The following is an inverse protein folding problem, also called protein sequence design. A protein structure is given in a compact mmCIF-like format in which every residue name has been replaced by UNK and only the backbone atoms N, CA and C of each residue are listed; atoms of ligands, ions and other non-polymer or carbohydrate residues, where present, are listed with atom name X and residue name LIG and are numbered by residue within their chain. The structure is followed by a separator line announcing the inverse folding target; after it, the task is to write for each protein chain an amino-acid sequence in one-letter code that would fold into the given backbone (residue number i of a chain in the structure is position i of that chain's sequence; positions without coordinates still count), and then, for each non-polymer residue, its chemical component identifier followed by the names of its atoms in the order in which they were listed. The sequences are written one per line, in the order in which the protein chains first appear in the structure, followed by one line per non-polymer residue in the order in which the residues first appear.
data_IF_840449792666
#
_entry.id   IF_840449792666
#
_cell.length_a   1.000
_cell.length_b   1.000
_cell.length_c   1.000
_cell.angle_alpha   90.00
_cell.angle_beta   90.00
_cell.angle_gamma   90.00
#
_symmetry.space_group_name_H-M   'P 1'
#
loop_
_entity.id
_entity.type
_entity.pdbx_description
1 polymer ?
#
# COMPACT_ATOMS: atom_id res chain seq x y z
N UNK A 1 15.79 -2.42 -19.48
CA UNK A 1 14.66 -2.78 -18.61
C UNK A 1 14.06 -1.62 -18.88
N UNK A 2 12.91 -1.72 -18.56
CA UNK A 2 12.28 -0.10 -18.76
C UNK A 2 12.16 0.34 -17.09
N UNK A 3 12.50 1.52 -17.23
CA UNK A 3 12.17 2.19 -15.70
C UNK A 3 11.37 2.11 -14.92
N UNK A 4 11.09 2.36 -13.71
CA UNK A 4 9.92 2.27 -12.70
C UNK A 4 8.79 3.47 -13.37
N UNK A 5 9.57 4.46 -13.83
CA UNK A 5 8.38 5.35 -14.28
C UNK A 5 7.53 5.12 -15.71
N UNK A 6 8.37 3.94 -16.58
CA UNK A 6 8.06 3.81 -17.89
C UNK A 6 6.88 2.57 -17.31
N UNK A 7 7.02 1.83 -16.11
CA UNK A 7 6.55 0.83 -16.14
C UNK A 7 5.17 0.96 -15.08
N UNK A 8 5.31 2.42 -14.28
CA UNK A 8 3.94 2.71 -13.83
C UNK A 8 3.19 3.16 -14.64
N UNK A 9 3.32 4.32 -15.99
CA UNK A 9 2.88 4.57 -16.70
C UNK A 9 2.00 3.81 -17.67
N UNK A 10 2.47 2.09 -18.17
CA UNK A 10 1.88 0.92 -18.39
C UNK A 10 0.48 0.99 -17.41
N UNK A 11 1.46 1.06 -16.12
CA UNK A 11 0.63 0.07 -15.25
C UNK A 11 -0.68 0.88 -14.76
N UNK A 12 -0.82 2.21 -15.02
CA UNK A 12 -1.53 3.27 -15.00
C UNK A 12 -2.92 3.21 -16.15
N UNK A 13 -2.47 3.80 -17.45
CA UNK A 13 -2.82 3.22 -18.60
C UNK A 13 -3.72 2.03 -18.89
N UNK A 14 -2.94 0.59 -18.15
CA UNK A 14 -4.02 -0.35 -18.40
C UNK A 14 -4.88 -0.94 -17.37
N UNK A 15 -4.93 0.54 -16.34
CA UNK A 15 -5.70 -0.02 -15.27
C UNK A 15 -7.28 1.25 -14.78
N UNK A 16 -7.33 2.13 -16.16
CA UNK A 16 -8.20 3.18 -16.19
C UNK A 16 -9.34 2.41 -16.78
N UNK A 17 -10.19 2.29 -16.41
CA UNK A 17 -11.86 2.03 -16.42
C UNK A 17 -12.79 3.30 -16.08
N UNK A 18 -14.32 2.65 -16.27
CA UNK A 18 -15.62 3.04 -16.32
C UNK A 18 -15.61 4.07 -14.73
N UNK A 19 -14.93 2.51 -13.54
CA UNK A 19 -15.68 2.50 -12.55
C UNK A 19 -13.85 3.20 -11.76
N UNK A 20 -13.46 3.91 -12.77
CA UNK A 20 -11.86 4.69 -12.06
C UNK A 20 -12.04 6.10 -12.33
N UNK A 21 -13.14 6.60 -13.48
CA UNK A 21 -13.28 7.81 -13.70
C UNK A 21 -14.64 8.65 -12.57
N UNK A 22 -14.11 10.01 -12.65
CA UNK A 22 -15.11 10.95 -12.50
C UNK A 22 -16.37 11.65 -12.86
N UNK A 23 -16.23 10.84 -14.34
CA UNK A 23 -17.30 11.36 -15.15
C UNK A 23 -17.56 10.59 -16.23
N UNK A 24 -18.56 9.38 -15.39
CA UNK A 24 -18.64 7.63 -15.98
C UNK A 24 -19.86 8.19 -17.05
N UNK A 25 -20.38 9.01 -16.99
CA UNK A 25 -21.41 9.58 -18.24
C UNK A 25 -20.92 10.48 -19.69
N UNK A 26 -19.47 10.45 -19.48
CA UNK A 26 -18.92 10.90 -20.74
C UNK A 26 -17.62 10.43 -21.23
N UNK A 27 -17.47 9.02 -20.41
CA UNK A 27 -16.72 8.03 -20.87
C UNK A 27 -16.98 7.32 -21.66
N UNK A 28 -15.83 7.00 -22.80
CA UNK A 28 -16.03 6.58 -24.40
C UNK A 28 -14.47 5.82 -24.53
N UNK A 29 -14.33 4.90 -24.21
CA UNK A 29 -12.86 3.67 -24.86
C UNK A 29 -11.78 4.72 -25.56
N UNK A 30 -12.27 5.22 -26.61
CA UNK A 30 -11.24 5.97 -27.50
C UNK A 30 -10.61 7.23 -26.34
N UNK A 31 -11.23 7.82 -25.37
CA UNK A 31 -11.05 8.53 -24.35
C UNK A 31 -10.56 8.05 -22.78
N UNK A 32 -9.87 7.19 -22.84
CA UNK A 32 -9.83 6.65 -21.59
C UNK A 32 -9.11 7.62 -20.52
N UNK A 33 -8.32 8.40 -20.74
CA UNK A 33 -8.31 9.43 -20.04
C UNK A 33 -8.90 10.47 -19.50
N UNK A 34 -10.04 11.02 -19.42
CA UNK A 34 -11.48 11.69 -19.36
C UNK A 34 -11.79 11.14 -17.77
N UNK A 35 -11.65 12.37 -16.70
CA UNK A 35 -12.16 12.02 -15.47
C UNK A 35 -11.26 11.46 -14.57
N UNK A 36 -9.90 11.02 -15.27
CA UNK A 36 -8.71 10.36 -14.41
C UNK A 36 -7.68 10.96 -13.78
N UNK A 37 -7.47 12.19 -13.84
CA UNK A 37 -6.66 13.10 -13.47
C UNK A 37 -6.15 13.46 -12.37
N UNK A 38 -6.96 13.41 -10.93
CA UNK A 38 -7.21 13.06 -9.78
C UNK A 38 -6.59 11.81 -9.14
N UNK A 39 -7.17 10.57 -9.34
CA UNK A 39 -6.37 9.33 -8.87
C UNK A 39 -5.73 8.87 -9.42
N UNK A 40 -5.10 9.34 -11.18
CA UNK A 40 -3.90 8.68 -11.27
C UNK A 40 -2.68 10.17 -11.05
N UNK A 41 -2.74 11.35 -10.43
CA UNK A 41 -2.47 11.69 -9.72
C UNK A 41 -1.71 11.24 -8.76
N UNK A 42 -2.49 11.41 -7.77
CA UNK A 42 -2.06 10.41 -6.77
C UNK A 42 -1.40 9.01 -6.67
N UNK A 43 -1.86 8.48 -7.39
CA UNK A 43 -1.09 6.86 -7.57
C UNK A 43 0.82 7.45 -8.18
N UNK A 44 0.47 8.38 -9.00
CA UNK A 44 2.29 9.13 -9.46
C UNK A 44 3.18 9.16 -8.49
N UNK A 45 2.10 10.11 -8.01
CA UNK A 45 2.96 10.41 -6.13
C UNK A 45 3.02 9.73 -5.51
N UNK A 46 2.57 8.40 -5.12
CA UNK A 46 2.98 7.16 -4.49
C UNK A 46 4.33 6.77 -4.62
N UNK A 47 4.46 6.17 -6.04
CA UNK A 47 5.75 5.77 -6.50
C UNK A 47 6.64 6.59 -7.19
N UNK A 48 6.89 7.89 -7.73
CA UNK A 48 7.82 8.75 -7.99
C UNK A 48 7.57 10.32 -7.13
N UNK A 49 7.14 10.09 -6.17
CA UNK A 49 7.05 11.39 -5.09
C UNK A 49 6.33 13.23 -5.71
N UNK A 50 7.10 13.69 -5.54
CA UNK A 50 6.73 14.96 -5.91
C UNK A 50 5.50 15.55 -5.52
N UNK A 51 5.28 16.46 -6.52
CA UNK A 51 4.47 17.75 -6.17
C UNK A 51 2.79 17.09 -7.12
N UNK A 52 1.55 17.17 -6.63
CA UNK A 52 0.36 16.98 -7.29
C UNK A 52 -0.18 18.94 -7.64
N UNK A 53 -0.20 19.39 -9.13
CA UNK A 53 -0.44 20.86 -9.09
C UNK A 53 -2.12 20.43 -9.84
N UNK A 54 -2.85 21.44 -8.87
CA UNK A 54 -4.02 22.12 -9.85
C UNK A 54 -4.18 22.81 -10.65
N UNK A 55 -5.00 23.13 -11.32
CA UNK A 55 -4.91 23.94 -12.99
C UNK A 55 -6.48 23.90 -13.01
N UNK A 56 -6.90 24.95 -13.52
CA UNK A 56 -8.16 25.43 -14.25
C UNK A 56 -8.24 25.87 -15.89
N UNK A 57 -8.70 25.06 -16.45
CA UNK A 57 -9.32 25.08 -18.06
C UNK A 57 -10.29 25.71 -18.33
N UNK A 58 -11.30 26.85 -18.94
CA UNK A 58 -12.07 26.28 -19.88
C UNK A 58 -12.34 24.94 -20.73
N UNK A 59 -13.28 24.54 -21.00
CA UNK A 59 -13.08 23.34 -21.77
C UNK A 59 -14.85 23.07 -22.12
N UNK A 60 -15.21 23.20 -23.67
CA UNK A 60 -16.48 23.30 -23.86
C UNK A 60 -17.35 24.27 -23.65
N UNK A 61 -17.07 25.49 -23.18
CA UNK A 61 -17.46 26.88 -22.45
C UNK A 61 -17.83 26.16 -21.02
N UNK A 62 -17.57 25.12 -20.33
CA UNK A 62 -17.59 25.34 -19.31
C UNK A 62 -15.85 25.12 -18.11
N UNK A 63 -16.05 25.79 -16.97
CA UNK A 63 -14.72 25.72 -16.04
C UNK A 63 -14.30 24.69 -15.48
N UNK A 64 -13.46 23.71 -15.86
CA UNK A 64 -13.23 22.28 -15.09
C UNK A 64 -11.33 22.86 -14.28
N UNK A 65 -11.70 21.57 -13.68
CA UNK A 65 -9.99 21.60 -12.94
C UNK A 65 -9.45 20.21 -13.41
N UNK A 66 -8.11 20.35 -13.82
CA UNK A 66 -7.50 19.32 -13.61
C UNK A 66 -5.73 19.12 -13.15
N UNK A 67 -5.76 18.21 -12.70
CA UNK A 67 -4.37 17.23 -11.62
C UNK A 67 -2.91 17.13 -12.50
N UNK A 68 -1.98 17.65 -12.51
CA UNK A 68 -0.95 16.52 -13.19
C UNK A 68 0.25 16.59 -11.90
N UNK A 69 1.16 15.97 -11.96
CA UNK A 69 2.54 15.87 -11.02
C UNK A 69 3.36 16.51 -11.72
N UNK A 70 4.35 17.42 -10.82
CA UNK A 70 5.58 17.62 -11.05
C UNK A 70 6.86 17.34 -10.16
N UNK A 71 7.89 16.41 -10.82
CA UNK A 71 8.83 14.89 -10.49
C UNK A 71 9.53 16.33 -10.68
N UNK A 72 10.65 16.09 -10.15
CA UNK A 72 11.98 16.73 -9.72
C UNK A 72 12.28 17.87 -10.38
N UNK A 73 10.68 19.00 -10.55
CA UNK A 73 10.83 19.54 -11.80
C UNK A 73 9.71 19.69 -13.10
N UNK A 74 9.92 18.38 -13.43
CA UNK A 74 9.68 18.31 -14.56
C UNK A 74 7.83 17.83 -14.41
N UNK A 75 7.09 18.25 -15.40
CA UNK A 75 5.95 18.09 -15.64
C UNK A 75 5.51 16.59 -16.22
N UNK A 76 4.72 16.11 -15.43
CA UNK A 76 4.55 14.82 -16.21
C UNK A 76 2.71 14.51 -15.59
N UNK A 77 1.93 14.29 -16.99
CA UNK A 77 0.52 14.38 -17.04
C UNK A 77 0.16 13.38 -17.76
N UNK A 78 -0.22 12.53 -17.46
CA UNK A 78 -0.66 10.63 -18.14
C UNK A 78 -1.75 11.16 -18.40
N UNK A 79 -2.98 12.34 -18.32
CA UNK A 79 -3.69 12.53 -18.00
C UNK A 79 -4.67 13.83 -19.56
N UNK A 80 -3.18 14.37 -20.09
CA UNK A 80 -3.43 15.64 -20.92
C UNK A 80 -4.00 14.79 -22.28
N UNK A 81 -4.25 14.25 -22.59
CA UNK A 81 -5.03 13.87 -23.89
C UNK A 81 -6.32 13.86 -23.56
N UNK A 82 -7.23 14.05 -22.27
CA UNK A 82 -8.84 14.35 -21.91
C UNK A 82 -8.85 15.65 -22.70
N UNK A 83 -7.73 16.35 -22.92
CA UNK A 83 -7.97 18.18 -23.22
C UNK A 83 -7.34 17.94 -25.34
N UNK A 84 -7.68 18.59 -26.06
CA UNK A 84 -7.29 19.14 -27.48
C UNK A 84 -5.67 19.73 -27.27
N UNK A 85 -4.81 19.44 -27.65
CA UNK A 85 -3.52 19.81 -27.92
C UNK A 85 -3.57 21.02 -27.16
N UNK A 86 -4.34 22.39 -28.46
CA UNK A 86 -4.17 23.30 -27.82
C UNK A 86 -4.48 24.06 -26.65
N UNK A 87 -5.36 23.17 -26.09
CA UNK A 87 -6.17 23.34 -24.78
C UNK A 87 -5.11 24.00 -23.17
N UNK A 88 -5.14 24.78 -22.95
CA UNK A 88 -4.60 26.43 -21.91
C UNK A 88 -5.33 26.01 -21.04
N UNK A 89 -4.28 26.07 -19.97
CA UNK A 89 -3.90 25.71 -18.52
C UNK A 89 -3.88 26.67 -18.00
N UNK A 90 -4.74 27.25 -16.35
CA UNK A 90 -4.08 28.22 -15.45
C UNK A 90 -3.98 27.57 -14.02
N UNK A 91 -2.63 27.85 -13.95
CA UNK A 91 -2.79 27.41 -12.11
C UNK A 91 -3.74 28.28 -11.11
N UNK A 92 -4.15 27.12 -10.20
CA UNK A 92 -5.52 27.23 -9.13
C UNK A 92 -4.94 26.80 -8.21
N UNK A 93 -3.95 26.68 -7.19
CA UNK A 93 -3.42 26.16 -6.25
C UNK A 93 -4.46 25.89 -4.89
N UNK A 94 -4.55 25.08 -4.23
CA UNK A 94 -5.61 25.03 -3.09
C UNK A 94 -4.28 26.08 -1.81
N UNK A 95 -5.40 26.17 -0.65
CA UNK A 95 -4.42 26.19 0.83
C UNK A 95 -4.33 24.71 1.40
N UNK A 96 -3.11 24.89 1.31
CA UNK A 96 -2.66 23.16 1.64
C UNK A 96 -1.48 22.66 1.13
N UNK A 97 -1.85 20.76 1.53
CA UNK A 97 -1.42 20.44 0.61
C UNK A 97 -2.51 19.86 -0.47
N UNK A 98 -1.89 20.11 -1.90
CA UNK A 98 -2.81 19.05 -2.81
C UNK A 98 -3.35 17.99 -2.49
N UNK A 99 -2.96 17.07 -1.84
CA UNK A 99 -2.68 15.31 -1.74
C UNK A 99 -4.27 15.77 -1.00
N UNK A 100 -3.94 16.35 -0.11
CA UNK A 100 -4.93 16.22 1.10
C UNK A 100 -6.18 16.53 0.96
N UNK A 101 -6.44 18.06 0.01
CA UNK A 101 -7.47 18.35 -0.46
C UNK A 101 -8.01 17.35 -1.35
N UNK A 102 -7.27 16.47 -2.80
CA UNK A 102 -8.26 15.97 -3.29
C UNK A 102 -8.91 14.66 -2.67
N UNK A 103 -8.20 14.58 -1.50
CA UNK A 103 -7.90 13.21 -0.49
C UNK A 103 -9.03 13.47 0.18
N UNK A 104 -9.46 14.32 0.41
CA UNK A 104 -11.12 14.46 1.41
C UNK A 104 -12.14 14.24 1.01
N UNK A 105 -12.31 14.03 -0.79
CA UNK A 105 -13.89 13.83 -1.11
C UNK A 105 -13.58 12.30 -1.00
N UNK A 106 -14.53 11.27 -0.35
CA UNK A 106 -14.73 10.26 -0.11
C UNK A 106 -14.81 9.36 -1.96
N UNK A 107 -15.67 10.05 -2.86
CA UNK A 107 -15.50 9.71 -4.33
C UNK A 107 -14.37 9.34 -4.61
N UNK A 108 -13.00 10.61 -4.65
CA UNK A 108 -11.96 10.59 -5.15
C UNK A 108 -11.20 9.11 -3.78
N UNK A 109 -11.31 8.98 -2.77
CA UNK A 109 -10.67 8.23 -2.17
C UNK A 109 -11.06 6.77 -2.44
N UNK A 110 -12.13 6.81 -3.46
CA UNK A 110 -12.73 4.85 -3.48
C UNK A 110 -12.07 4.76 -5.00
N UNK A 111 -11.94 5.70 -6.21
CA UNK A 111 -11.49 5.48 -7.24
C UNK A 111 -9.85 5.42 -7.28
N UNK A 112 -9.33 6.27 -6.17
CA UNK A 112 -7.84 6.08 -6.15
C UNK A 112 -7.50 4.61 -5.59
N UNK A 113 -8.02 3.99 -4.52
CA UNK A 113 -7.95 2.86 -3.94
C UNK A 113 -8.26 2.06 -4.73
N UNK A 114 -9.41 2.09 -5.75
CA UNK A 114 -9.33 0.94 -6.81
C UNK A 114 -8.28 1.40 -7.85
N UNK A 115 -7.69 1.98 -8.43
CA UNK A 115 -6.90 2.53 -9.28
C UNK A 115 -5.37 2.10 -8.74
N UNK A 116 -5.39 2.23 -7.43
CA UNK A 116 -3.94 2.21 -6.69
C UNK A 116 -3.60 0.29 -6.51
N UNK A 117 -4.89 -0.72 -6.31
CA UNK A 117 -5.15 -1.78 -6.62
C UNK A 117 -4.64 -2.46 -7.80
N UNK A 118 -5.15 -1.92 -8.66
CA UNK A 118 -4.75 -2.32 -10.26
C UNK A 118 -4.07 -2.14 -10.73
N UNK A 119 -3.36 -1.23 -10.26
CA UNK A 119 -1.74 -0.22 -10.89
C UNK A 119 -0.50 -1.35 -10.05
N UNK A 120 -1.12 -1.75 -8.33
CA UNK A 120 -0.12 -2.77 -7.99
C UNK A 120 0.08 -3.77 -7.91
N UNK A 121 -0.97 -4.56 -9.10
CA UNK A 121 -1.47 -5.90 -9.36
C UNK A 121 -0.45 -5.73 -10.69
N UNK A 122 -0.70 -4.47 -11.84
CA UNK A 122 0.04 -4.33 -12.86
C UNK A 122 1.68 -4.45 -12.72
N UNK A 123 1.90 -3.76 -11.75
CA UNK A 123 3.23 -3.32 -11.22
C UNK A 123 4.18 -4.92 -10.78
N UNK A 124 3.08 -5.37 -10.45
CA UNK A 124 3.68 -7.16 -9.81
C UNK A 124 4.29 -7.65 -11.06
N UNK A 125 3.16 -8.07 -12.10
CA UNK A 125 2.76 -8.68 -13.01
C UNK A 125 4.17 -8.36 -14.28
N UNK A 126 4.20 -7.35 -14.34
CA UNK A 126 5.88 -6.45 -15.19
C UNK A 126 7.02 -6.97 -14.36
N UNK A 127 7.24 -6.56 -12.99
CA UNK A 127 7.87 -7.36 -12.86
C UNK A 127 7.88 -8.75 -12.75
N UNK A 128 7.99 -9.66 -12.44
CA UNK A 128 7.22 -10.95 -13.32
C UNK A 128 7.96 -11.33 -14.29
N UNK A 129 7.18 -10.65 -15.36
CA UNK A 129 8.03 -10.96 -16.38
C UNK A 129 9.22 -10.71 -17.21
N UNK A 130 9.79 -9.52 -15.89
CA UNK A 130 11.03 -9.26 -16.46
C UNK A 130 11.82 -10.22 -15.25
N UNK A 131 11.40 -10.82 -14.65
CA UNK A 131 12.36 -12.16 -13.89
C UNK A 131 11.54 -13.16 -13.77
N UNK A 132 11.36 -13.97 -14.45
CA UNK A 132 10.73 -14.93 -14.84
C UNK A 132 11.16 -16.31 -14.19
N UNK A 133 12.67 -16.45 -13.65
CA UNK A 133 13.40 -17.04 -13.17
C UNK A 133 12.47 -17.23 -11.22
N UNK A 134 11.35 -16.19 -10.86
CA UNK A 134 11.13 -15.68 -9.95
C UNK A 134 9.15 -16.19 -9.73
N UNK A 135 8.64 -16.02 -10.90
CA UNK A 135 7.59 -16.90 -11.69
C UNK A 135 7.22 -18.23 -11.35
N UNK A 136 8.46 -18.98 -11.01
CA UNK A 136 8.19 -20.49 -10.43
C UNK A 136 8.59 -20.73 -9.19
N UNK A 137 8.81 -19.79 -8.33
CA UNK A 137 9.17 -19.93 -7.09
C UNK A 137 8.13 -19.90 -6.25
N UNK A 138 7.07 -20.18 -5.57
CA UNK A 138 5.95 -19.99 -4.51
C UNK A 138 6.56 -18.83 -3.88
N UNK A 139 5.08 -18.17 -3.44
CA UNK A 139 5.30 -16.70 -2.78
C UNK A 139 5.04 -16.54 -1.78
N UNK A 140 6.25 -15.90 -0.91
CA UNK A 140 5.28 -16.26 0.54
C UNK A 140 5.52 -14.41 0.96
N UNK A 141 3.96 -14.34 1.81
CA UNK A 141 3.26 -12.75 1.81
C UNK A 141 4.10 -12.45 3.60
N UNK A 142 3.82 -10.87 3.28
CA UNK A 142 4.50 -10.52 4.82
C UNK A 142 3.77 -8.98 4.93
N UNK A 143 3.16 -9.35 5.87
CA UNK A 143 2.49 -7.74 6.49
C UNK A 143 3.33 -7.16 6.65
N UNK A 144 3.18 -5.22 6.86
CA UNK A 144 4.12 -4.38 7.48
C UNK A 144 3.96 -3.98 8.69
N UNK A 145 2.89 -3.56 8.97
CA UNK A 145 2.70 -2.85 10.55
C UNK A 145 2.75 -4.01 11.63
N UNK A 146 3.45 -3.85 12.60
CA UNK A 146 3.61 -5.68 13.49
C UNK A 146 4.16 -6.61 13.30
N UNK A 147 4.58 -6.57 11.91
CA UNK A 147 5.42 -7.81 10.92
C UNK A 147 6.95 -7.34 10.69
N UNK A 148 7.02 -6.39 9.99
CA UNK A 148 8.19 -5.98 9.58
C UNK A 148 8.37 -4.81 10.32
N UNK A 149 7.63 -3.75 10.37
CA UNK A 149 7.88 -2.51 10.76
C UNK A 149 6.95 -2.51 12.28
N UNK A 150 7.62 -1.57 12.98
CA UNK A 150 7.32 -1.45 14.51
C UNK A 150 5.96 0.18 14.20
N UNK A 151 5.13 -0.58 14.23
CA UNK A 151 4.29 0.45 14.97
C UNK A 151 3.80 0.82 15.82
N UNK A 152 3.61 0.08 16.91
CA UNK A 152 3.78 0.11 18.05
C UNK A 152 5.15 0.75 18.60
N UNK A 153 6.15 0.65 18.92
CA UNK A 153 7.10 1.70 19.32
C UNK A 153 7.26 2.84 18.52
N UNK A 154 6.35 3.41 17.64
CA UNK A 154 6.43 4.40 17.27
C UNK A 154 5.36 5.50 17.46
N UNK A 155 4.18 5.25 17.91
CA UNK A 155 2.99 5.45 18.72
C UNK A 155 3.42 5.53 20.07
N UNK A 156 3.97 4.39 21.07
CA UNK A 156 4.03 4.44 22.15
C UNK A 156 5.48 5.94 22.35
N UNK A 157 6.56 5.65 21.51
CA UNK A 157 7.58 6.72 21.86
C UNK A 157 6.39 8.54 21.96
N UNK A 158 5.44 8.27 20.85
CA UNK A 158 4.86 10.13 20.76
C UNK A 158 4.06 9.93 22.19
N UNK A 159 3.15 9.22 22.80
CA UNK A 159 2.50 9.16 23.74
C UNK A 159 3.36 9.20 25.01
N UNK A 160 5.10 8.84 25.08
CA UNK A 160 5.51 8.85 26.16
C UNK A 160 6.77 10.44 25.91
N UNK A 161 6.53 11.02 24.70
CA UNK A 161 6.63 12.66 24.61
C UNK A 161 5.64 13.02 25.45
N UNK A 162 4.40 12.86 25.37
CA UNK A 162 3.20 13.80 26.12
C UNK A 162 3.05 13.09 27.35
N UNK A 163 4.26 12.71 28.04
CA UNK A 163 3.95 12.48 29.52
C UNK A 163 2.85 11.29 29.50
N UNK A 164 2.52 10.57 28.65
CA UNK A 164 1.09 9.55 28.96
C UNK A 164 1.97 8.05 29.16
N UNK A 165 1.19 7.46 30.20
CA UNK A 165 1.61 6.21 30.44
C UNK A 165 1.02 5.69 29.56
N UNK A 166 1.59 4.54 29.12
CA UNK A 166 0.85 3.96 27.56
C UNK A 166 0.45 2.48 28.56
N UNK A 167 -0.77 2.05 28.34
CA UNK A 167 -1.54 0.66 29.29
C UNK A 167 -1.28 -0.15 28.50
N UNK A 168 -0.91 -1.49 28.78
CA UNK A 168 -0.71 -3.19 28.10
C UNK A 168 -1.83 -2.54 26.88
N UNK A 169 -1.31 -3.31 25.32
CA UNK A 169 -2.15 -3.63 24.63
C UNK A 169 -2.91 -4.78 24.77
N UNK A 170 -3.89 -5.01 24.49
CA UNK A 170 -4.70 -6.32 24.35
C UNK A 170 -6.11 -6.19 23.03
N UNK A 171 -6.09 -5.52 22.42
CA UNK A 171 -6.44 -5.69 20.96
C UNK A 171 -5.45 -4.84 20.11
N UNK A 172 -5.84 -5.49 18.83
CA UNK A 172 -5.19 -4.76 17.06
C UNK A 172 -5.20 -3.52 17.03
N UNK A 173 -6.31 -2.66 17.45
CA UNK A 173 -6.65 -1.17 17.59
C UNK A 173 -6.09 -0.53 18.68
N UNK A 174 -4.50 -0.06 18.33
CA UNK A 174 -3.84 0.62 19.92
C UNK A 174 -4.75 1.56 20.46
N UNK A 175 -5.40 2.37 19.65
CA UNK A 175 -6.33 3.47 20.73
C UNK A 175 -7.69 2.71 21.96
N UNK A 176 -7.69 1.74 21.75
CA UNK A 176 -8.82 0.64 22.75
C UNK A 176 -7.64 0.22 23.53
N UNK A 177 -6.42 0.55 23.56
CA UNK A 177 -6.01 0.51 24.53
C UNK A 177 -6.22 1.97 25.93
N UNK A 178 -6.08 2.63 25.19
CA UNK A 178 -6.83 4.14 25.80
C UNK A 178 -7.73 4.47 26.00
N UNK A 179 -8.45 5.01 27.08
CA UNK A 179 -9.32 5.40 27.55
C UNK A 179 -9.71 7.14 27.25
N UNK A 180 -8.75 8.02 27.53
CA UNK A 180 -8.54 8.93 26.88
C UNK A 180 -9.23 9.95 26.33
N UNK A 181 -10.35 10.30 25.56
CA UNK A 181 -10.79 10.97 24.32
C UNK A 181 -9.76 11.76 23.58
N UNK A 182 -8.59 12.73 24.36
CA UNK A 182 -7.94 13.17 24.10
C UNK A 182 -6.48 12.45 23.67
N UNK A 183 -6.16 11.57 24.34
CA UNK A 183 -5.08 10.54 23.52
C UNK A 183 -5.33 9.92 22.71
N UNK A 184 -6.79 9.19 22.70
CA UNK A 184 -7.15 8.57 21.41
C UNK A 184 -7.30 9.50 20.00
N UNK A 185 -7.40 10.88 20.38
CA UNK A 185 -7.48 11.91 19.06
C UNK A 185 -5.75 11.60 19.17
N UNK A 186 -4.88 12.42 19.72
CA UNK A 186 -3.54 12.47 19.75
C UNK A 186 -3.15 11.33 18.69
N UNK A 187 -3.28 9.44 18.95
CA UNK A 187 -2.87 8.87 18.24
C UNK A 187 -3.40 8.33 16.72
N UNK A 188 -4.79 8.56 17.06
CA UNK A 188 -6.00 8.59 15.52
C UNK A 188 -5.00 10.20 14.46
N UNK A 189 -4.53 11.50 15.15
CA UNK A 189 -4.12 12.18 14.73
C UNK A 189 -2.40 11.89 13.90
N UNK A 190 -1.69 11.74 14.89
CA UNK A 190 -0.55 10.86 14.48
C UNK A 190 -0.73 9.92 13.57
N UNK A 191 -1.28 9.12 13.17
CA UNK A 191 -1.39 8.07 12.44
C UNK A 191 -2.19 8.47 11.15
N UNK A 192 -2.46 9.77 11.09
CA UNK A 192 -3.04 9.95 9.95
C UNK A 192 -2.02 11.27 9.51
N UNK A 193 -1.01 11.43 10.07
CA UNK A 193 0.11 12.97 10.28
C UNK A 193 0.82 12.05 9.14
N UNK A 194 1.38 13.31 8.03
CA UNK A 194 2.16 12.88 6.86
C UNK A 194 3.78 12.89 7.95
N UNK A 195 4.28 11.48 7.28
CA UNK A 195 5.89 10.88 7.96
C UNK A 195 5.47 10.34 9.12
N UNK A 196 4.13 9.58 9.18
CA UNK A 196 3.92 8.43 10.73
C UNK A 196 4.61 6.97 10.04
N UNK A 197 4.50 6.77 8.72
CA UNK A 197 4.86 5.89 8.27
C UNK A 197 6.22 5.24 7.71
N UNK A 198 6.74 6.81 6.92
CA UNK A 198 8.15 6.85 6.63
C UNK A 198 9.15 6.91 8.02
N UNK A 199 8.69 7.20 9.24
CA UNK A 199 9.68 6.98 10.06
C UNK A 199 9.29 5.91 11.65
N UNK A 200 8.52 4.82 10.53
CA UNK A 200 8.77 3.44 11.24
C UNK A 200 10.02 2.17 11.01
N UNK A 201 10.41 2.21 11.75
CA UNK A 201 11.91 1.71 12.02
C UNK A 201 11.52 -0.48 11.68
N UNK A 202 11.84 -0.93 11.19
CA UNK A 202 12.03 -2.12 11.78
C UNK A 202 11.86 -3.23 12.56
N UNK A 203 11.01 -3.81 12.75
CA UNK A 203 11.11 -5.18 14.05
C UNK A 203 12.57 -5.70 14.04
N UNK A 204 13.44 -5.81 15.22
CA UNK A 204 14.44 -7.35 15.55
C UNK A 204 14.33 -8.06 14.57
N UNK A 205 15.01 -8.67 13.44
CA UNK A 205 14.80 -9.88 12.79
C UNK A 205 14.06 -9.67 11.64
N UNK A 206 13.42 -8.75 11.09
CA UNK A 206 12.74 -8.51 10.25
C UNK A 206 13.20 -8.69 8.71
N UNK A 207 14.08 -8.17 8.64
CA UNK A 207 14.61 -7.99 7.41
C UNK A 207 16.05 -9.03 7.21
N UNK A 208 16.23 -9.63 8.29
CA UNK A 208 17.08 -11.01 8.17
C UNK A 208 15.90 -12.08 7.85
N UNK A 209 14.82 -12.04 8.09
CA UNK A 209 13.74 -12.98 8.10
C UNK A 209 13.42 -13.19 6.48
N UNK A 210 13.08 -12.17 6.24
CA UNK A 210 12.83 -11.77 4.50
C UNK A 210 13.93 -12.26 3.76
N UNK A 211 14.96 -11.96 4.02
CA UNK A 211 16.27 -12.77 3.20
C UNK A 211 16.17 -13.94 3.58
N UNK A 212 16.09 -14.49 4.69
CA UNK A 212 15.85 -16.04 4.84
C UNK A 212 15.15 -16.60 4.24
N UNK A 213 13.72 -16.33 3.96
CA UNK A 213 12.33 -16.88 2.97
C UNK A 213 12.95 -16.84 1.73
N UNK A 214 13.31 -15.67 1.20
CA UNK A 214 14.39 -15.53 0.07
C UNK A 214 15.54 -16.87 -0.49
N UNK A 215 16.19 -17.32 0.38
CA UNK A 215 16.99 -18.14 0.34
C UNK A 215 16.45 -19.47 0.36
N UNK A 216 15.26 -19.95 0.99
CA UNK A 216 14.94 -21.06 0.81
C UNK A 216 13.96 -21.10 -0.25
N UNK A 217 14.12 -20.50 -1.75
CA UNK A 217 13.48 -20.66 -2.87
C UNK A 217 12.26 -19.78 -3.11
N UNK A 218 11.96 -19.03 -2.21
CA UNK A 218 10.86 -18.26 -2.21
C UNK A 218 10.67 -16.92 -2.46
N UNK A 219 9.64 -16.51 -3.20
CA UNK A 219 9.36 -15.27 -3.85
C UNK A 219 8.75 -14.70 -2.78
N UNK A 220 9.27 -13.38 -2.02
CA UNK A 220 8.92 -12.85 -0.98
C UNK A 220 8.30 -11.74 -1.15
N UNK A 221 7.04 -11.36 -0.70
CA UNK A 221 6.19 -10.07 -1.23
C UNK A 221 5.72 -9.31 0.19
N UNK A 222 5.73 -8.12 0.28
CA UNK A 222 4.44 -7.44 1.05
C UNK A 222 2.83 -7.30 0.38
N UNK A 223 2.44 -7.78 1.76
CA UNK A 223 0.80 -7.98 2.12
C UNK A 223 -0.08 -7.09 2.85
N UNK A 224 0.09 -5.81 2.63
CA UNK A 224 -0.64 -4.90 3.96
C UNK A 224 -1.64 -4.27 3.73
N UNK A 225 -2.43 -3.71 4.48
CA UNK A 225 -3.46 -2.87 4.37
C UNK A 225 -2.71 -0.96 4.67
N UNK A 226 -3.66 -0.05 3.72
CA UNK A 226 -3.30 1.39 4.32
C UNK A 226 -4.26 1.39 5.28
N UNK A 227 -4.44 2.35 6.19
CA UNK A 227 -5.12 3.09 7.30
C UNK A 227 -6.49 4.03 6.25
N UNK A 228 -7.63 3.68 6.34
CA UNK A 228 -8.51 3.91 6.36
C UNK A 228 -8.74 5.46 6.57
N UNK A 229 -8.71 6.46 4.93
CA UNK A 229 -8.87 7.91 5.41
C UNK A 229 -7.20 8.38 5.59
N UNK A 230 -6.50 7.71 5.62
CA UNK A 230 -4.77 8.36 5.74
C UNK A 230 -4.62 8.35 4.14
N UNK A 231 -4.33 9.42 3.58
CA UNK A 231 -3.87 10.01 2.36
C UNK A 231 -2.20 9.32 1.95
N UNK A 232 -2.01 9.74 3.30
CA UNK A 232 -0.13 9.16 3.10
C UNK A 232 0.05 8.01 3.48
N UNK A 233 -0.99 7.22 3.17
CA UNK A 233 -0.74 5.53 3.96
C UNK A 233 0.35 4.51 3.06
N UNK A 234 -0.41 4.75 1.96
CA UNK A 234 0.28 4.12 0.77
C UNK A 234 1.35 4.18 0.35
N UNK A 235 1.84 5.44 0.02
CA UNK A 235 3.20 6.58 -0.54
C UNK A 235 4.52 6.28 0.50
N UNK A 236 4.12 5.90 2.18
CA UNK A 236 4.96 6.00 2.86
C UNK A 236 5.25 5.00 3.39
N UNK A 237 4.57 3.88 3.02
CA UNK A 237 4.37 2.71 3.59
C UNK A 237 5.56 1.95 2.14
N UNK A 238 5.41 2.39 0.78
CA UNK A 238 6.25 2.13 -0.52
C UNK A 238 7.42 2.72 -0.47
N UNK A 239 7.66 3.79 0.58
CA UNK A 239 8.71 4.31 0.90
C UNK A 239 9.91 3.75 2.17
N UNK A 240 9.20 3.58 2.71
CA UNK A 240 9.86 2.81 3.70
C UNK A 240 9.90 0.93 3.32
N UNK A 241 9.22 0.64 2.10
CA UNK A 241 9.45 -0.75 2.13
C UNK A 241 10.69 -0.99 0.79
N UNK A 242 11.00 0.42 0.23
CA UNK A 242 11.59 0.74 -0.70
C UNK A 242 13.13 0.75 -0.06
N UNK A 243 13.24 1.59 1.11
CA UNK A 243 14.27 1.68 2.02
C UNK A 243 14.88 0.68 2.48
N UNK A 244 14.21 -0.30 3.13
CA UNK A 244 14.76 -1.57 3.58
C UNK A 244 14.86 -2.54 3.12
N UNK A 245 14.05 -2.86 2.31
CA UNK A 245 13.81 -4.20 1.05
C UNK A 245 14.02 -3.88 0.05
N UNK A 246 14.21 -2.80 -0.32
CA UNK A 246 14.30 -2.28 -1.96
C UNK A 246 13.86 -2.41 -2.97
N UNK A 247 13.89 -1.01 -3.69
CA UNK A 247 13.19 -0.32 -4.79
C UNK A 247 11.62 -1.75 -5.65
N UNK A 248 12.41 -2.85 -5.90
CA UNK A 248 11.44 -3.85 -6.58
C UNK A 248 10.63 -4.99 -5.23
N UNK A 249 11.00 -4.62 -3.92
CA UNK A 249 10.12 -4.75 -3.12
C UNK A 249 8.97 -3.79 -3.02
N UNK A 250 9.39 -2.59 -3.13
CA UNK A 250 7.97 -1.65 -3.56
C UNK A 250 7.37 -1.88 -4.56
N UNK A 251 7.98 -1.79 -5.79
CA UNK A 251 7.43 -2.25 -7.01
C UNK A 251 6.40 -3.32 -6.88
N UNK A 252 6.77 -4.14 -6.40
CA UNK A 252 5.88 -5.34 -5.92
C UNK A 252 4.66 -5.32 -4.58
N UNK A 253 4.84 -4.75 -4.10
CA UNK A 253 4.17 -5.00 -2.79
C UNK A 253 3.06 -4.15 -3.01
N UNK A 254 1.91 -5.07 -2.70
CA UNK A 254 0.74 -5.06 -2.35
C UNK A 254 0.31 -3.88 -1.07
N UNK A 255 -0.83 -3.05 -1.49
CA UNK A 255 -1.20 -2.63 0.02
C UNK A 255 -2.39 -1.96 -0.48
N UNK A 256 -3.56 -2.97 0.13
CA UNK A 256 -5.03 -2.96 -0.25
C UNK A 256 -5.87 -3.31 0.48
N UNK A 257 -6.73 -3.04 0.81
CA UNK A 257 -8.01 -3.19 1.62
C UNK A 257 -8.54 -4.86 1.80
N UNK A 258 -8.29 -5.24 0.91
CA UNK A 258 -8.55 -7.09 0.85
C UNK A 258 -7.44 -8.33 0.47
N UNK A 259 -6.54 -8.25 1.81
CA UNK A 259 -4.96 -9.00 1.35
C UNK A 259 -5.24 -10.36 0.90
N UNK A 260 -6.68 -10.65 0.63
CA UNK A 260 -7.35 -12.30 -0.55
C UNK A 260 -6.93 -11.68 -1.35
N UNK A 261 -6.31 -10.73 -2.36
CA UNK A 261 -6.04 -10.18 -3.40
C UNK A 261 -4.79 -10.67 -4.01
N UNK A 262 -4.07 -10.42 -2.66
CA UNK A 262 -2.64 -11.57 -2.92
C UNK A 262 -2.40 -12.97 -2.67
N UNK A 263 -2.46 -13.20 -4.36
CA UNK A 263 -1.95 -14.97 -3.64
C UNK A 263 -0.92 -15.19 -3.14
N UNK A 264 -1.21 -16.26 -2.68
CA UNK A 264 1.09 -16.50 -2.07
C UNK A 264 0.48 -17.78 -1.40
N UNK A 265 1.31 -18.59 -0.94
CA UNK A 265 1.12 -19.80 0.20
C UNK A 265 1.00 -19.71 1.22
N UNK A 266 1.80 -18.39 1.76
CA UNK A 266 1.59 -18.16 3.43
C UNK A 266 1.54 -16.70 3.41
N UNK A 267 0.76 -16.35 4.28
CA UNK A 267 0.66 -14.67 4.95
C UNK A 267 1.61 -14.81 6.67
N UNK A 268 2.40 -13.72 6.54
CA UNK A 268 3.18 -13.67 8.29
C UNK A 268 2.08 -12.02 8.17
N UNK A 269 1.48 -12.45 9.36
CA UNK A 269 0.43 -11.01 9.73
C UNK A 269 -0.24 -11.09 10.95
N UNK A 270 -0.13 -10.43 11.79
CA UNK A 270 0.12 -9.76 13.49
C UNK A 270 -1.28 -10.07 14.03
N UNK A 271 -2.05 -9.57 12.75
CA UNK A 271 -3.61 -9.08 13.20
C UNK A 271 -4.78 -10.78 13.39
N UNK A 272 -4.93 -11.05 14.40
CA UNK A 272 -5.67 -12.13 14.80
C UNK A 272 -6.54 -12.76 14.17
N UNK A 273 -7.21 -12.01 13.57
CA UNK A 273 -8.18 -12.36 12.24
C UNK A 273 -8.34 -11.42 11.13
N UNK A 274 -7.96 -12.22 10.07
CA UNK A 274 -8.15 -11.16 8.72
C UNK A 274 -9.76 -11.61 8.22
N UNK A 275 -10.60 -10.93 7.81
CA UNK A 275 -11.73 -10.87 7.53
C UNK A 275 -11.89 -11.48 5.98
N UNK A 276 -11.31 -11.70 5.21
CA UNK A 276 -11.16 -12.06 3.92
C UNK A 276 -10.77 -13.21 3.89
N UNK A 277 -9.81 -13.87 5.09
CA UNK A 277 -9.09 -14.97 4.65
C UNK A 277 -9.70 -16.44 4.24
N UNK A 278 -11.00 -16.39 4.41
CA UNK A 278 -11.84 -17.37 3.57
C UNK A 278 -11.52 -17.44 1.79
N UNK A 279 -11.29 -16.59 1.05
CA UNK A 279 -11.03 -16.05 -0.47
C UNK A 279 -9.88 -16.53 -0.57
N UNK A 280 -8.63 -16.33 0.55
CA UNK A 280 -7.24 -16.54 0.38
C UNK A 280 -6.94 -17.77 -0.27
N UNK A 281 -5.46 -17.95 -0.78
CA UNK A 281 -4.73 -19.02 -1.23
C UNK A 281 -4.09 -19.48 0.00
N UNK A 282 -3.79 -18.54 0.43
CA UNK A 282 -2.37 -18.67 1.61
C UNK A 282 -2.99 -19.31 3.28
N UNK A 283 -1.96 -20.19 3.57
CA UNK A 283 -2.22 -19.90 5.27
C UNK A 283 -1.61 -18.55 6.19
N UNK A 284 -2.32 -18.35 6.69
CA UNK A 284 -2.29 -17.19 8.14
C UNK A 284 -1.11 -18.30 9.03
N UNK A 285 -0.12 -17.72 8.68
CA UNK A 285 1.01 -17.22 9.93
C UNK A 285 0.83 -16.65 10.80
N UNK A 286 0.69 -17.10 12.10
CA UNK A 286 0.27 -15.29 13.30
C UNK A 286 1.94 -14.85 13.58
N UNK A 287 2.30 -13.94 13.16
CA UNK A 287 3.05 -13.14 13.64
C UNK A 287 3.05 -12.84 15.39
N UNK A 288 3.76 -13.07 16.40
CA UNK A 288 3.30 -12.48 17.73
C UNK A 288 3.24 -11.31 17.67
N UNK A 289 2.33 -10.87 18.65
CA UNK A 289 2.10 -9.67 19.16
C UNK A 289 1.12 -9.29 20.51
N UNK A 290 1.72 -8.39 21.04
CA UNK A 290 1.14 -8.32 22.76
C UNK A 290 -0.57 -8.80 22.53
N UNK A 291 -0.95 -8.38 21.97
CA UNK A 291 -2.83 -8.23 21.57
C UNK A 291 -3.48 -9.66 20.99
N UNK A 292 -2.02 -10.60 20.32
CA UNK A 292 -2.46 -11.40 19.64
C UNK A 292 -2.03 -13.00 20.25
N UNK A 293 -1.57 -12.97 21.44
CA UNK A 293 -0.97 -14.48 22.14
C UNK A 293 -2.43 -15.27 22.48
N UNK A 294 -3.26 -14.68 22.69
CA UNK A 294 -4.11 -15.50 23.22
C UNK A 294 -5.14 -16.54 21.75
N UNK A 295 -4.56 -15.95 20.73
CA UNK A 295 -5.21 -16.97 19.64
C UNK A 295 -4.55 -18.39 19.50
N UNK A 296 -4.87 -19.11 19.67
CA UNK A 296 -4.33 -20.69 19.47
C UNK A 296 -4.36 -21.29 17.95
N UNK A 297 -3.35 -21.10 17.70
CA UNK A 297 -2.30 -21.58 16.21
C UNK A 297 -1.46 -22.28 16.52
N UNK A 298 -1.41 -23.18 15.13
CA UNK A 298 0.01 -24.34 15.20
C UNK A 298 0.91 -23.34 14.27
N UNK A 299 0.59 -22.20 13.59
CA UNK A 299 1.22 -21.36 12.70
C UNK A 299 1.65 -20.12 13.23
N UNK A 300 2.36 -20.25 14.28
CA UNK A 300 3.05 -19.19 15.47
C UNK A 300 4.03 -19.18 15.04
N UNK A 301 4.89 -17.79 14.75
CA UNK A 301 6.24 -17.22 14.87
C UNK A 301 5.65 -16.46 15.90
N UNK A 302 7.01 -16.73 17.13
CA UNK A 302 6.98 -15.48 18.27
C UNK A 302 7.96 -14.38 17.85
N UNK A 303 8.73 -14.71 17.46
CA UNK A 303 9.36 -13.21 17.00
C UNK A 303 10.21 -13.93 16.02
N UNK A 304 11.52 -13.23 14.90
CA UNK A 304 11.90 -13.58 13.82
C UNK A 304 13.53 -14.36 14.08
N UNK A 305 13.84 -14.80 15.88
CA UNK A 305 14.73 -15.81 15.93
C UNK A 305 13.82 -17.14 15.53
N UNK A 306 13.08 -17.53 15.63
CA UNK A 306 12.66 -18.60 15.08
C UNK A 306 12.56 -18.90 13.39
N UNK A 307 13.78 -18.58 12.63
CA UNK A 307 13.90 -18.93 11.36
C UNK A 307 13.62 -20.49 10.82
N UNK A 308 14.07 -20.91 11.81
CA UNK A 308 13.90 -22.79 11.44
C UNK A 308 12.02 -22.82 11.70
N UNK A 309 11.16 -22.31 12.54
CA UNK A 309 9.90 -22.47 12.20
C UNK A 309 9.51 -21.58 10.88
N UNK A 310 10.23 -21.06 10.44
CA UNK A 310 9.45 -20.26 9.44
C UNK A 310 9.66 -21.06 7.98
N UNK A 311 10.96 -21.77 8.07
CA UNK A 311 11.27 -22.99 6.93
C UNK A 311 10.51 -23.90 6.96
N UNK A 312 9.81 -24.42 8.27
CA UNK A 312 9.07 -25.63 8.34
C UNK A 312 7.39 -25.66 7.90
N UNK A 313 7.10 -24.50 8.46
CA UNK A 313 5.57 -23.46 8.05
C UNK A 313 5.37 -23.34 6.72
N UNK A 314 6.81 -23.22 6.00
CA UNK A 314 6.57 -22.71 4.24
C UNK A 314 6.71 -24.01 3.72
N UNK A 315 7.52 -24.52 4.18
CA UNK A 315 7.39 -26.26 3.89
C UNK A 315 6.20 -27.28 4.02
N UNK A 316 5.15 -26.99 4.72
CA UNK A 316 3.80 -27.46 5.44
C UNK A 316 3.20 -26.91 4.49
N UNK A 317 3.19 -25.57 3.79
CA UNK A 317 2.39 -24.97 2.98
C UNK A 317 2.01 -25.21 1.77
N UNK A 318 3.41 -25.54 1.07
CA UNK A 318 4.39 -26.06 -0.33
C UNK A 318 3.46 -27.75 -0.26
N UNK A 319 3.41 -28.35 0.80
CA UNK A 319 2.48 -30.05 0.47
C UNK A 319 1.24 -29.51 0.59
N UNK A 320 0.50 -28.84 1.40
CA UNK A 320 -0.84 -28.31 1.06
C UNK A 320 -1.53 -27.96 -0.21
N UNK A 321 -0.48 -26.99 -1.00
CA UNK A 321 -1.00 -26.65 -2.02
C UNK A 321 -0.60 -28.08 -3.37
N UNK A 322 0.34 -28.66 -3.14
CA UNK A 322 0.64 -29.76 -3.94
C UNK A 322 -0.72 -30.76 -3.68
N UNK A 323 -1.27 -31.01 -2.86
CA UNK A 323 -2.28 -31.80 -2.40
C UNK A 323 -3.65 -31.45 -2.94
N UNK A 324 -3.80 -30.07 -3.48
CA UNK A 324 -5.45 -29.46 -3.72
C UNK A 324 -4.98 -29.60 -5.20
N UNK A 325 -4.39 -29.65 -6.06
CA UNK A 325 -4.43 -29.67 -7.24
C UNK A 325 -3.67 -31.18 -7.99
N UNK A 326 -4.11 -32.10 -7.34
CA UNK A 326 -4.27 -33.50 -7.03
C UNK A 326 -5.42 -34.21 -7.12
#
# INVERSE_FOLDING_TARGET
MRTRAERLTTAIEGSWSLETTSTPDTWYDDVPTRGQCVPTSLVIQDYLGGDIERLRTLYAGASETHYRNRIDGNVLDLTRSQYPPEQSFEQAPVDGDTREYVFANPATRARYQLLTTRVQRLMYLQSMAEHPEDSAKPVALFDLDGVILDFDARVEAELKRHGITVPPRSDFYMTKRLTDPEHIALVRDLQHSKGFFESLEPIPGAIEAWHFVRSLGFHARICSAPISGNPWSIREKLVTVERYLGPRAADEAYIGKRKSECSGVMLFDDRPTIADAANADWLHAHYTQDYNQHVETPLRVRDWTELDKVAEFLGCALKRSRSVHL
#
